data_IF_182378188567
#
_entry.id   IF_182378188567
#
_cell.length_a   1.000
_cell.length_b   1.000
_cell.length_c   1.000
_cell.angle_alpha   90.00
_cell.angle_beta   90.00
_cell.angle_gamma   90.00
#
_symmetry.space_group_name_H-M   'P 1'
#
loop_
_entity.id
_entity.type
_entity.pdbx_description
1 polymer ?
#
# COMPACT_ATOMS: atom_id res chain seq x y z
N UNK A 1 17.32 -3.84 11.18
CA UNK A 1 16.37 -4.32 10.06
C UNK A 1 15.07 -3.91 10.93
N UNK A 2 14.39 -3.30 10.98
CA UNK A 2 12.67 -3.33 10.95
C UNK A 2 12.26 -3.79 9.59
N UNK A 3 11.24 -5.15 9.93
CA UNK A 3 10.39 -5.69 9.60
C UNK A 3 9.32 -5.17 9.39
N UNK A 4 8.63 -4.54 8.11
CA UNK A 4 7.41 -4.01 7.93
C UNK A 4 6.86 -5.00 7.40
N UNK A 5 5.18 -5.32 8.14
CA UNK A 5 4.21 -6.15 7.76
C UNK A 5 3.41 -5.57 6.19
N UNK A 6 3.59 -6.22 5.60
CA UNK A 6 3.09 -5.82 4.14
C UNK A 6 1.85 -6.07 3.64
N UNK A 7 0.49 -5.53 3.81
CA UNK A 7 -0.95 -5.92 3.57
C UNK A 7 -1.21 -5.74 2.05
N UNK A 8 -1.83 -6.81 1.34
CA UNK A 8 -1.94 -6.07 -0.30
C UNK A 8 -3.84 -6.17 -0.29
N UNK A 9 -4.51 -5.28 -0.65
CA UNK A 9 -5.46 -5.06 -0.04
C UNK A 9 -6.31 -5.80 -1.51
N UNK A 10 -7.81 -5.96 -1.48
CA UNK A 10 -8.32 -7.16 -2.08
C UNK A 10 -8.21 -6.45 -4.05
N UNK A 11 -8.70 -4.87 -3.90
CA UNK A 11 -8.96 -4.33 -4.96
C UNK A 11 -6.94 -4.33 -5.84
N UNK A 12 -6.10 -4.30 -4.87
CA UNK A 12 -4.68 -4.35 -5.45
C UNK A 12 -4.17 -5.88 -5.90
N UNK A 13 -4.49 -6.62 -4.92
CA UNK A 13 -4.32 -8.28 -5.46
C UNK A 13 -5.07 -8.52 -6.68
N UNK A 14 -6.31 -8.17 -7.21
CA UNK A 14 -7.19 -8.16 -8.73
C UNK A 14 -5.84 -7.39 -9.33
N UNK A 15 -5.39 -6.14 -9.00
CA UNK A 15 -4.81 -5.77 -9.94
C UNK A 15 -3.23 -6.38 -10.42
N UNK A 16 -2.68 -6.83 -9.51
CA UNK A 16 -1.64 -8.02 -9.96
C UNK A 16 -1.98 -8.89 -10.53
N UNK A 17 -3.26 -9.93 -10.24
CA UNK A 17 -3.48 -11.08 -11.25
C UNK A 17 -3.85 -10.28 -12.68
N UNK A 18 -4.11 -8.88 -12.96
CA UNK A 18 -3.85 -8.73 -14.24
C UNK A 18 -2.85 -8.34 -15.38
N UNK A 19 -1.88 -8.31 -14.46
CA UNK A 19 -0.93 -8.28 -14.70
C UNK A 19 0.24 -9.27 -15.91
N UNK A 20 1.17 -9.56 -16.39
CA UNK A 20 1.86 -10.63 -16.54
C UNK A 20 2.98 -10.89 -15.72
N UNK A 21 2.80 -12.42 -16.14
CA UNK A 21 3.76 -13.29 -15.36
C UNK A 21 5.05 -12.36 -14.83
N UNK A 22 5.68 -11.91 -15.80
CA UNK A 22 6.94 -11.70 -14.83
C UNK A 22 6.48 -9.71 -14.09
N UNK A 23 5.73 -8.86 -14.78
CA UNK A 23 5.15 -7.86 -13.53
C UNK A 23 4.51 -8.02 -12.61
N UNK A 24 3.97 -9.46 -12.44
CA UNK A 24 3.86 -10.51 -11.55
C UNK A 24 5.17 -10.47 -10.35
N UNK A 25 5.87 -11.08 -10.98
CA UNK A 25 7.03 -11.61 -10.11
C UNK A 25 7.86 -10.36 -9.69
N UNK A 26 8.20 -9.46 -11.16
CA UNK A 26 8.48 -8.08 -10.26
C UNK A 26 7.90 -7.62 -8.82
N UNK A 27 6.64 -7.13 -9.17
CA UNK A 27 6.01 -6.53 -7.52
C UNK A 27 5.62 -7.33 -7.03
N UNK A 28 5.99 -9.09 -6.84
CA UNK A 28 6.15 -9.72 -5.44
C UNK A 28 7.28 -9.22 -5.26
N UNK A 29 8.50 -9.23 -6.06
CA UNK A 29 9.90 -8.88 -5.11
C UNK A 29 9.72 -7.44 -4.76
N UNK A 30 9.38 -6.66 -5.36
CA UNK A 30 9.24 -4.88 -4.74
C UNK A 30 8.25 -5.34 -3.73
N UNK A 31 7.59 -6.14 -3.54
CA UNK A 31 6.58 -6.20 -2.31
C UNK A 31 7.17 -6.94 -0.69
N UNK A 32 8.20 -7.60 -1.61
CA UNK A 32 9.17 -8.34 -0.05
C UNK A 32 10.26 -7.23 -0.24
N UNK A 33 10.64 -6.67 -1.00
CA UNK A 33 12.31 -5.55 -0.50
C UNK A 33 11.23 -4.36 0.37
N UNK A 34 9.99 -4.40 0.09
CA UNK A 34 9.43 -3.25 1.16
C UNK A 34 8.95 -3.62 2.45
N UNK A 35 8.84 -5.26 2.73
CA UNK A 35 8.62 -5.99 3.61
C UNK A 35 10.26 -6.34 4.65
N UNK A 36 11.06 -6.14 3.74
CA UNK A 36 12.61 -6.11 4.53
C UNK A 36 13.06 -4.65 4.96
N UNK A 37 12.59 -3.92 4.48
CA UNK A 37 13.18 -2.55 4.53
C UNK A 37 12.95 -1.56 3.25
N UNK A 38 12.48 -0.31 3.63
CA UNK A 38 12.60 1.10 2.34
C UNK A 38 13.73 1.18 1.94
N UNK A 39 15.09 1.26 2.87
CA UNK A 39 16.64 1.76 2.70
C UNK A 39 16.88 1.93 0.94
N UNK A 40 16.49 0.82 0.26
CA UNK A 40 16.49 0.86 -1.18
C UNK A 40 15.91 1.52 -2.27
N UNK A 41 14.39 1.48 -1.21
CA UNK A 41 13.13 1.65 -2.42
C UNK A 41 13.16 3.42 -2.39
N UNK A 42 13.18 3.60 -3.52
CA UNK A 42 12.44 5.20 -3.91
C UNK A 42 11.18 5.61 -3.60
N UNK A 43 10.75 5.94 -2.41
CA UNK A 43 9.63 6.53 -2.12
C UNK A 43 9.43 7.74 -2.02
N UNK A 44 8.20 8.22 -2.53
CA UNK A 44 7.77 9.27 -2.59
C UNK A 44 6.04 9.85 -1.84
N UNK A 45 6.42 10.70 -1.45
CA UNK A 45 4.60 11.33 -0.72
C UNK A 45 4.23 11.25 -2.30
N UNK A 46 2.75 11.55 -2.21
CA UNK A 46 1.97 11.59 -3.23
C UNK A 46 1.09 13.09 -3.51
N UNK A 47 1.73 13.97 -4.16
CA UNK A 47 1.31 15.48 -3.97
C UNK A 47 -0.04 15.27 -4.26
N UNK A 48 -0.98 16.21 -3.26
CA UNK A 48 -2.49 16.39 -2.49
C UNK A 48 -2.51 14.92 -1.81
N UNK A 49 -1.84 14.07 -1.35
CA UNK A 49 -2.47 13.00 -0.71
C UNK A 49 -0.92 12.36 0.54
N UNK A 50 -1.07 13.84 1.22
CA UNK A 50 0.29 13.42 1.88
C UNK A 50 -0.15 12.21 2.99
N UNK A 51 -1.19 11.47 3.43
CA UNK A 51 -0.91 10.24 3.74
C UNK A 51 -0.65 8.97 2.87
N UNK A 52 -0.37 9.52 1.64
CA UNK A 52 -0.27 8.12 0.87
C UNK A 52 0.97 8.23 0.18
N UNK A 53 1.79 7.12 0.28
CA UNK A 53 2.82 7.05 -0.59
C UNK A 53 3.18 6.18 -1.94
N UNK A 54 4.51 6.50 -2.60
CA UNK A 54 4.65 5.75 -3.61
C UNK A 54 5.50 4.91 -3.79
N UNK A 55 6.28 4.04 -4.22
CA UNK A 55 7.34 3.07 -4.51
C UNK A 55 7.54 3.00 -6.10
N UNK A 56 8.31 3.45 -6.73
CA UNK A 56 9.08 3.95 -7.98
C UNK A 56 10.23 2.66 -8.22
N UNK A 57 9.52 1.45 -9.42
CA UNK A 57 10.62 0.47 -9.58
C UNK A 57 10.03 0.42 -11.10
N UNK A 58 11.42 0.92 -12.49
CA UNK A 58 11.45 0.57 -13.31
C UNK A 58 10.14 1.48 -13.82
N UNK A 59 8.67 0.42 -14.27
CA UNK A 59 7.85 0.85 -14.98
C UNK A 59 6.79 0.54 -13.72
N UNK A 60 7.23 0.23 -12.70
CA UNK A 60 6.04 -0.30 -11.50
C UNK A 60 5.62 1.09 -10.81
N UNK A 61 5.11 1.00 -10.04
CA UNK A 61 4.09 2.08 -9.26
C UNK A 61 3.62 0.78 -8.23
N UNK A 62 3.81 1.73 -7.02
CA UNK A 62 3.11 0.87 -5.90
C UNK A 62 2.55 1.85 -5.14
N UNK A 63 1.33 1.88 -4.61
CA UNK A 63 0.34 3.46 -4.03
C UNK A 63 0.37 2.20 -2.23
N UNK A 64 0.14 2.80 -1.09
CA UNK A 64 0.82 2.05 -0.23
C UNK A 64 0.59 3.38 1.11
N UNK A 65 -0.23 3.12 2.07
CA UNK A 65 -0.38 3.96 3.33
C UNK A 65 0.08 2.70 4.29
N UNK A 66 0.64 3.79 5.35
CA UNK A 66 0.92 3.00 6.56
C UNK A 66 -0.59 2.81 7.56
N UNK A 67 -0.47 1.95 8.44
CA UNK A 67 -1.57 1.91 9.41
C UNK A 67 -1.21 2.07 10.66
N UNK A 68 0.37 1.72 10.65
CA UNK A 68 1.06 1.86 11.41
C UNK A 68 2.61 1.42 11.23
N UNK A 69 3.46 2.10 12.43
CA UNK A 69 5.06 2.09 12.17
C UNK A 69 5.87 1.19 11.19
N UNK A 70 5.31 0.58 11.84
CA UNK A 70 5.88 -1.03 11.08
C UNK A 70 4.55 -2.12 10.04
N UNK A 71 3.70 -1.33 9.70
CA UNK A 71 2.45 -2.17 8.80
C UNK A 71 2.04 -0.89 8.14
N UNK A 72 1.94 -1.74 6.54
CA UNK A 72 1.71 -0.61 5.59
C UNK A 72 0.22 -1.38 4.48
N UNK A 73 -0.43 -0.57 4.12
CA UNK A 73 -1.26 -1.29 3.50
C UNK A 73 -1.23 -0.87 1.52
N UNK A 74 -1.02 -1.64 0.69
CA UNK A 74 -1.11 -1.89 -0.69
C UNK A 74 -2.44 -1.47 -1.12
N UNK A 75 -2.02 -0.24 -2.07
CA UNK A 75 -4.01 0.17 -2.61
C UNK A 75 -4.00 -0.05 -3.91
N UNK A 76 -2.79 0.47 -4.98
CA UNK A 76 -3.22 0.10 -6.35
C UNK A 76 -1.46 -0.19 -6.44
N UNK A 77 -1.55 -1.16 -7.39
CA UNK A 77 -0.17 -1.54 -8.35
C UNK A 77 -0.66 -1.18 -9.63
N UNK A 78 0.34 -0.64 -10.59
CA UNK A 78 -0.05 0.06 -11.29
C UNK A 78 1.46 -0.14 -12.70
N UNK A 79 1.50 -0.05 -13.94
CA UNK A 79 2.17 0.43 -15.04
C UNK A 79 2.42 2.27 -14.84
N UNK A 80 3.64 2.76 -15.22
CA UNK A 80 3.88 4.00 -15.21
C UNK A 80 2.44 4.85 -16.01
N UNK A 81 1.76 4.10 -16.79
CA UNK A 81 1.03 4.70 -17.77
C UNK A 81 -0.20 4.72 -17.54
N UNK A 82 -0.58 3.83 -16.32
CA UNK A 82 -1.82 4.04 -15.59
C UNK A 82 -1.65 4.58 -13.73
N UNK A 83 -0.29 4.83 -13.31
CA UNK A 83 -0.50 4.91 -12.07
C UNK A 83 -0.99 6.17 -12.15
N UNK A 84 -1.58 7.33 -12.36
CA UNK A 84 -2.54 8.38 -12.02
C UNK A 84 -3.94 8.45 -12.77
N UNK A 85 -4.61 7.07 -12.74
CA UNK A 85 -5.73 7.01 -12.59
C UNK A 85 -6.48 6.68 -11.18
N UNK A 86 -7.83 7.50 -11.10
CA UNK A 86 -8.23 7.08 -9.96
C UNK A 86 -7.76 7.38 -8.17
N UNK A 87 -6.37 8.49 -8.48
CA UNK A 87 -5.88 8.60 -7.37
C UNK A 87 -6.28 9.99 -6.29
N UNK A 88 -7.53 10.31 -6.99
CA UNK A 88 -8.45 10.73 -6.24
C UNK A 88 -9.65 10.20 -5.30
N UNK A 89 -9.33 9.18 -5.59
CA UNK A 89 -10.10 7.91 -5.19
C UNK A 89 -9.75 7.04 -3.93
N UNK A 90 -8.02 7.77 -3.85
CA UNK A 90 -7.39 6.77 -2.72
C UNK A 90 -8.05 6.55 -1.31
N UNK A 91 -8.40 7.92 -0.43
CA UNK A 91 -9.25 7.54 0.54
C UNK A 91 -10.38 6.45 0.39
N UNK A 92 -11.33 6.63 -0.32
CA UNK A 92 -12.30 5.07 -0.66
C UNK A 92 -11.48 4.01 -0.28
N UNK A 93 -10.34 3.76 -1.19
CA UNK A 93 -10.08 2.91 -0.96
C UNK A 93 -9.14 2.28 -0.11
N UNK A 94 -8.93 3.19 0.72
CA UNK A 94 -8.08 3.09 2.31
C UNK A 94 -9.42 2.57 3.28
N UNK A 95 -10.38 3.40 2.78
CA UNK A 95 -11.61 2.52 3.69
C UNK A 95 -12.17 1.49 3.46
N UNK A 96 -11.89 1.41 2.29
CA UNK A 96 -12.54 -0.58 1.73
C UNK A 96 -11.38 -1.37 1.83
N UNK A 97 -10.39 -0.93 1.88
CA UNK A 97 -9.25 -2.03 2.60
C UNK A 97 -9.53 -2.48 4.02
N UNK A 98 -9.46 -1.28 4.84
CA UNK A 98 -9.32 -1.91 6.19
C UNK A 98 -10.25 -2.22 6.75
N UNK A 99 -11.79 -1.55 5.93
CA UNK A 99 -13.03 -2.87 5.96
C UNK A 99 -13.07 -4.38 5.59
N UNK A 100 -12.43 -4.79 4.33
CA UNK A 100 -11.79 -5.81 4.36
C UNK A 100 -10.86 -6.58 4.74
N UNK A 101 -10.36 -5.54 5.41
CA UNK A 101 -8.81 -6.63 6.96
C UNK A 101 -9.64 -6.70 8.39
N UNK A 102 -10.85 -6.44 8.64
CA UNK A 102 -11.40 -6.49 9.62
C UNK A 102 -10.80 -5.26 11.23
N UNK A 103 -10.24 -4.19 10.55
CA UNK A 103 -9.48 -3.19 10.86
C UNK A 103 -10.73 -1.97 11.61
N UNK A 104 -11.81 -2.29 12.00
CA UNK A 104 -12.24 -1.26 11.97
C UNK A 104 -12.75 -0.74 13.52
N UNK A 105 -12.02 -1.45 14.38
CA UNK A 105 -12.02 -1.66 15.81
C UNK A 105 -10.43 -0.92 16.24
N UNK A 106 -9.55 -0.94 15.54
CA UNK A 106 -8.52 -0.31 16.88
C UNK A 106 -8.78 1.07 17.23
N UNK A 107 -9.17 1.64 16.45
CA UNK A 107 -9.67 3.13 17.26
C UNK A 107 -10.44 3.33 18.61
N UNK A 108 -11.57 1.88 18.56
CA UNK A 108 -11.87 2.58 19.65
C UNK A 108 -11.70 2.33 21.23
N UNK A 109 -10.67 1.00 21.05
CA UNK A 109 -10.19 0.30 22.73
C UNK A 109 -9.20 1.48 22.98
N UNK A 110 -8.65 2.69 22.75
CA UNK A 110 -8.06 3.60 23.46
C UNK A 110 -8.80 4.88 24.19
N UNK A 111 -10.35 4.85 24.16
CA UNK A 111 -10.74 5.81 24.39
C UNK A 111 -11.39 4.84 25.93
N UNK A 112 -11.23 3.51 25.83
CA UNK A 112 -11.67 3.28 27.20
C UNK A 112 -10.97 2.55 28.24
N UNK A 113 -9.81 3.16 28.37
CA UNK A 113 -8.44 3.25 29.70
C UNK A 113 -8.30 4.25 30.25
N UNK A 114 -9.06 5.33 31.00
CA UNK A 114 -8.85 6.59 31.34
C UNK A 114 -9.85 6.64 32.34
N UNK A 115 -9.49 5.90 33.53
CA UNK A 115 -10.54 6.14 34.80
C UNK A 115 -9.83 5.85 35.72
#
# INVERSE_FOLDING_TARGET
MSSTEVVVSPAARREIKKLTKDRQKQTIALLRTLENGSETLMIEKIKGHPSFFRIRRGDMRVVYHYITRNRVVVLVVRDRKDAYRGLDDLDRKLLAALQALGEEQAGNVRKAGTI
#
